data_IF_634932227425
#
_entry.id   IF_634932227425
#
_cell.length_a   1.000
_cell.length_b   1.000
_cell.length_c   1.000
_cell.angle_alpha   90.00
_cell.angle_beta   90.00
_cell.angle_gamma   90.00
#
_symmetry.space_group_name_H-M   'P 1'
#
loop_
_entity.id
_entity.type
_entity.pdbx_description
1 polymer ?
#
# COMPACT_ATOMS: atom_id res chain seq x y z
N UNK A 1 0.32 -58.51 -64.87
CA UNK A 1 1.87 -57.70 -64.84
C UNK A 1 1.20 -56.33 -63.99
N UNK A 2 1.41 -56.30 -62.66
CA UNK A 2 1.17 -55.43 -61.84
C UNK A 2 2.64 -54.52 -61.72
N UNK A 3 2.60 -53.48 -61.76
CA UNK A 3 4.10 -52.24 -61.98
C UNK A 3 3.79 -51.78 -60.53
N UNK A 4 4.22 -52.36 -59.78
CA UNK A 4 4.80 -51.46 -58.05
C UNK A 4 5.47 -49.85 -58.64
N UNK A 5 4.96 -49.11 -58.14
CA UNK A 5 5.49 -47.51 -58.40
C UNK A 5 5.90 -47.63 -56.91
N UNK A 6 7.25 -47.02 -56.59
CA UNK A 6 7.99 -46.53 -54.75
C UNK A 6 7.62 -44.89 -54.78
N UNK A 7 7.18 -44.73 -53.55
CA UNK A 7 7.34 -42.93 -53.43
C UNK A 7 8.40 -42.58 -53.13
N UNK A 8 9.00 -41.80 -53.35
CA UNK A 8 10.06 -40.58 -53.43
C UNK A 8 9.68 -39.86 -51.50
N UNK A 9 10.44 -40.49 -50.36
CA UNK A 9 10.00 -39.02 -49.20
C UNK A 9 11.17 -38.06 -49.11
N UNK A 10 10.51 -37.14 -49.25
CA UNK A 10 11.65 -35.54 -49.68
C UNK A 10 11.72 -35.30 -48.15
N UNK A 11 12.58 -35.47 -47.18
CA UNK A 11 12.90 -34.41 -46.33
C UNK A 11 13.41 -33.64 -46.39
N UNK A 12 12.08 -32.10 -45.47
CA UNK A 12 12.57 -30.81 -45.25
C UNK A 12 13.55 -30.84 -44.19
N UNK A 13 14.40 -30.18 -44.55
CA UNK A 13 15.18 -29.50 -43.16
C UNK A 13 15.31 -28.34 -42.85
N UNK A 14 14.35 -27.63 -41.80
CA UNK A 14 13.96 -26.96 -41.27
C UNK A 14 15.02 -26.11 -40.46
N UNK A 15 15.91 -25.63 -41.32
CA UNK A 15 17.02 -24.48 -40.44
C UNK A 15 16.00 -23.45 -40.06
N UNK A 16 16.12 -23.85 -38.33
CA UNK A 16 15.56 -22.46 -37.20
C UNK A 16 16.74 -21.43 -37.22
N UNK A 17 16.78 -20.38 -37.89
CA UNK A 17 17.22 -19.25 -38.08
C UNK A 17 16.45 -18.54 -36.47
N UNK A 18 17.58 -18.60 -35.08
CA UNK A 18 17.57 -17.94 -34.27
C UNK A 18 17.80 -16.85 -33.93
N UNK A 19 16.82 -15.83 -34.67
CA UNK A 19 16.84 -14.11 -34.45
C UNK A 19 16.94 -14.26 -32.80
N UNK A 20 18.55 -13.56 -32.43
CA UNK A 20 18.51 -12.73 -31.24
C UNK A 20 17.91 -11.58 -31.26
N UNK A 21 16.94 -11.28 -30.23
CA UNK A 21 16.34 -9.61 -30.39
C UNK A 21 17.36 -9.18 -30.28
N UNK A 22 17.95 -7.88 -30.40
CA UNK A 22 18.53 -7.25 -30.15
C UNK A 22 18.66 -6.56 -28.70
N UNK A 23 20.09 -6.51 -27.66
CA UNK A 23 19.57 -6.26 -26.78
C UNK A 23 18.87 -4.53 -26.58
N UNK A 24 18.54 -4.26 -25.26
CA UNK A 24 18.23 -2.77 -24.90
C UNK A 24 18.69 -2.18 -24.77
N UNK A 25 19.22 -0.42 -25.14
CA UNK A 25 20.17 0.33 -25.07
C UNK A 25 20.13 0.78 -23.82
N UNK A 26 21.58 0.73 -22.89
CA UNK A 26 21.81 0.87 -21.64
C UNK A 26 20.75 2.12 -21.47
N UNK A 27 20.27 2.75 -19.54
CA UNK A 27 19.37 3.67 -19.24
C UNK A 27 20.46 4.47 -19.59
N UNK A 28 19.93 5.96 -19.77
CA UNK A 28 20.29 6.82 -19.41
C UNK A 28 20.21 8.24 -18.52
N UNK A 29 20.78 8.90 -18.16
CA UNK A 29 21.04 9.91 -17.39
C UNK A 29 19.74 11.09 -17.07
N UNK A 30 19.61 11.01 -15.67
CA UNK A 30 18.41 12.20 -15.75
C UNK A 30 19.06 13.51 -16.65
N UNK A 31 17.78 14.02 -17.20
CA UNK A 31 17.74 14.98 -18.34
C UNK A 31 18.31 16.31 -17.43
N UNK A 32 19.37 17.51 -17.40
CA UNK A 32 19.91 18.05 -16.45
C UNK A 32 18.80 19.10 -16.29
N UNK A 33 18.65 19.43 -14.92
CA UNK A 33 17.54 20.08 -13.93
C UNK A 33 16.64 19.52 -13.85
N UNK A 34 16.28 18.64 -13.83
CA UNK A 34 15.17 17.16 -13.91
C UNK A 34 15.73 16.48 -12.21
N UNK A 35 14.37 16.22 -11.62
CA UNK A 35 15.08 15.12 -10.48
C UNK A 35 13.39 15.01 -9.80
N UNK A 36 13.55 13.50 -9.35
CA UNK A 36 12.04 13.16 -8.29
C UNK A 36 12.23 12.91 -7.22
N UNK A 37 11.49 12.83 -6.62
CA UNK A 37 11.04 12.98 -5.01
C UNK A 37 10.06 11.68 -4.92
N UNK A 38 10.04 10.93 -3.40
CA UNK A 38 9.00 10.09 -3.27
C UNK A 38 8.31 11.22 -2.57
N UNK A 39 6.84 10.54 -2.41
CA UNK A 39 5.35 11.56 -1.13
C UNK A 39 4.76 10.45 -1.66
N UNK A 40 3.44 10.63 -0.62
CA UNK A 40 2.24 10.24 -0.50
C UNK A 40 1.32 10.78 0.39
N UNK A 41 -0.05 11.13 -0.52
CA UNK A 41 -1.22 11.91 0.28
C UNK A 41 -1.41 11.27 0.53
N UNK A 42 -2.76 11.75 2.17
CA UNK A 42 -3.71 10.75 2.68
C UNK A 42 -4.56 10.29 2.13
N UNK A 43 -4.81 10.24 0.85
CA UNK A 43 -5.90 9.95 -0.36
C UNK A 43 -5.17 8.53 -1.07
N UNK A 44 -4.27 8.09 -0.97
CA UNK A 44 -2.94 7.22 -1.90
C UNK A 44 -3.00 6.07 -0.91
N UNK A 45 -2.74 6.40 0.30
CA UNK A 45 -2.68 5.30 1.55
C UNK A 45 -3.26 3.91 1.32
N UNK A 46 -4.59 4.77 1.56
CA UNK A 46 -6.20 3.20 1.36
C UNK A 46 -5.29 2.80 -0.14
N UNK A 47 -5.14 3.30 -0.71
CA UNK A 47 -5.05 2.61 -2.73
C UNK A 47 -4.42 2.10 -2.88
N UNK A 48 -2.87 1.92 -1.73
CA UNK A 48 -1.65 1.67 -2.61
C UNK A 48 -1.02 2.28 -3.22
N UNK A 49 -1.19 3.46 -3.38
CA UNK A 49 -0.41 4.47 -4.34
C UNK A 49 0.80 5.39 -3.42
N UNK A 50 1.68 6.17 -4.21
CA UNK A 50 2.47 7.20 -4.09
C UNK A 50 2.65 8.18 -5.00
N UNK A 51 2.79 9.25 -5.38
CA UNK A 51 3.55 9.90 -5.87
C UNK A 51 5.33 9.89 -6.17
N UNK A 52 5.39 10.04 -7.82
CA UNK A 52 6.38 10.37 -7.98
C UNK A 52 6.64 12.05 -8.26
N UNK A 53 7.05 12.57 -6.84
CA UNK A 53 7.06 14.22 -7.62
C UNK A 53 8.36 14.62 -8.12
N UNK A 54 7.87 15.01 -9.37
CA UNK A 54 8.99 15.19 -10.44
C UNK A 54 9.03 16.92 -10.14
N UNK A 55 10.31 17.46 -10.19
CA UNK A 55 11.09 18.70 -10.31
C UNK A 55 11.42 19.13 -11.60
N UNK A 56 11.04 20.14 -12.33
CA UNK A 56 11.87 20.41 -13.76
C UNK A 56 12.28 22.14 -13.45
N UNK A 57 13.39 22.31 -13.09
CA UNK A 57 13.88 23.46 -13.12
C UNK A 57 14.24 24.38 -14.62
N UNK A 58 14.42 24.26 -15.23
CA UNK A 58 14.74 24.12 -16.91
C UNK A 58 13.15 24.87 -17.38
N UNK A 59 13.15 25.81 -18.65
CA UNK A 59 11.96 25.69 -19.58
C UNK A 59 11.52 24.78 -20.23
N UNK A 60 12.90 24.19 -20.61
CA UNK A 60 12.89 22.72 -21.26
C UNK A 60 11.43 21.78 -20.82
N UNK A 61 10.23 21.74 -21.57
CA UNK A 61 9.27 20.95 -20.99
C UNK A 61 9.78 19.21 -20.84
N UNK A 62 9.28 18.37 -20.04
CA UNK A 62 9.71 16.84 -20.49
C UNK A 62 9.13 16.28 -20.37
N UNK A 63 8.55 15.10 -21.74
CA UNK A 63 7.34 14.37 -21.53
C UNK A 63 7.76 12.84 -20.96
N UNK A 64 7.10 12.64 -19.86
CA UNK A 64 7.05 11.04 -19.05
C UNK A 64 5.78 10.38 -19.34
N UNK A 65 6.12 9.34 -20.49
CA UNK A 65 5.33 8.56 -20.75
C UNK A 65 4.61 7.38 -19.57
N UNK A 66 5.43 6.75 -19.22
CA UNK A 66 5.36 5.91 -17.78
C UNK A 66 6.44 6.16 -16.94
N UNK A 67 6.02 5.38 -15.63
CA UNK A 67 6.78 5.56 -14.45
C UNK A 67 6.83 4.13 -13.62
N UNK A 68 7.47 3.64 -13.08
CA UNK A 68 8.21 2.62 -12.13
C UNK A 68 9.36 2.99 -10.88
N UNK A 69 8.68 2.33 -9.44
CA UNK A 69 9.49 2.16 -8.66
C UNK A 69 10.02 1.25 -8.77
N UNK A 70 11.78 0.74 -8.35
CA UNK A 70 12.40 -0.36 -8.27
C UNK A 70 12.84 -0.33 -7.62
N UNK A 71 12.94 -1.21 -6.53
CA UNK A 71 13.57 -1.66 -5.10
C UNK A 71 13.43 -2.89 -4.68
N UNK A 72 14.27 -3.35 -3.90
CA UNK A 72 14.22 -4.71 -3.32
C UNK A 72 13.13 -5.03 -2.20
N UNK A 73 13.01 -3.66 -1.66
CA UNK A 73 12.21 -3.27 -0.77
C UNK A 73 10.75 -3.50 -0.65
N UNK A 74 10.09 -3.84 -2.29
CA UNK A 74 9.13 -3.98 -2.46
C UNK A 74 8.83 -4.83 -4.03
N UNK A 75 7.86 -5.68 -4.25
CA UNK A 75 7.49 -6.33 -5.16
C UNK A 75 7.64 -5.04 -6.31
N UNK A 76 8.41 -5.30 -7.68
CA UNK A 76 8.38 -4.40 -8.56
C UNK A 76 7.38 -4.74 -9.28
N UNK A 77 6.36 -3.50 -9.94
CA UNK A 77 5.09 -3.91 -10.58
C UNK A 77 5.45 -3.10 -11.88
N UNK A 78 4.98 -3.44 -13.04
CA UNK A 78 5.26 -2.81 -14.29
C UNK A 78 5.07 -1.40 -14.28
N UNK A 79 5.81 -0.50 -15.36
CA UNK A 79 5.40 0.53 -15.40
C UNK A 79 4.14 1.10 -15.53
N UNK A 80 3.82 2.22 -15.02
CA UNK A 80 2.55 3.17 -15.14
C UNK A 80 2.41 3.89 -15.89
N UNK A 81 1.64 4.22 -16.66
CA UNK A 81 1.25 5.04 -18.21
C UNK A 81 0.76 6.50 -16.87
N UNK A 82 1.88 7.54 -17.53
CA UNK A 82 1.20 8.64 -17.01
C UNK A 82 1.12 9.45 -18.22
N UNK A 83 1.73 9.77 -19.33
CA UNK A 83 1.45 10.46 -20.50
C UNK A 83 1.59 12.20 -19.95
N UNK A 84 2.04 12.06 -19.14
CA UNK A 84 2.56 13.58 -18.57
C UNK A 84 3.78 14.75 -19.39
N UNK A 85 3.67 15.74 -19.59
CA UNK A 85 4.08 17.02 -19.88
C UNK A 85 4.90 17.96 -18.96
N UNK A 86 5.65 17.92 -18.22
CA UNK A 86 6.23 18.44 -17.10
C UNK A 86 7.15 19.81 -17.77
N UNK A 87 6.32 20.51 -17.21
CA UNK A 87 6.86 22.29 -17.53
C UNK A 87 7.99 22.42 -16.81
N UNK A 88 8.28 24.06 -16.64
CA UNK A 88 9.49 24.06 -15.37
C UNK A 88 8.29 24.05 -14.20
N UNK A 89 8.60 23.57 -13.06
CA UNK A 89 7.95 23.90 -11.74
C UNK A 89 8.47 23.27 -10.54
N UNK A 90 8.33 23.83 -9.55
CA UNK A 90 9.00 23.27 -8.07
C UNK A 90 8.72 21.82 -7.84
N UNK A 91 7.30 21.53 -8.64
CA UNK A 91 6.54 19.77 -8.18
C UNK A 91 5.51 19.54 -9.31
N UNK A 92 5.24 18.62 -9.74
CA UNK A 92 4.59 17.87 -10.20
C UNK A 92 4.10 16.25 -9.82
N UNK A 93 2.74 15.91 -9.31
CA UNK A 93 2.98 14.38 -8.90
C UNK A 93 2.62 13.71 -9.86
N UNK A 94 3.17 12.43 -10.20
CA UNK A 94 2.90 11.34 -11.03
C UNK A 94 2.32 10.06 -10.19
N UNK A 95 0.89 10.23 -9.91
CA UNK A 95 0.38 9.01 -8.84
C UNK A 95 0.49 7.80 -9.78
N UNK A 96 1.60 6.83 -9.08
CA UNK A 96 1.60 5.66 -9.16
C UNK A 96 1.15 4.20 -8.39
N UNK A 97 0.66 2.92 -8.64
CA UNK A 97 0.88 1.74 -7.70
C UNK A 97 2.67 1.28 -7.36
N UNK A 98 2.41 0.97 -6.16
CA UNK A 98 3.47 0.05 -5.46
C UNK A 98 3.21 -1.24 -5.17
N UNK A 99 4.39 -1.91 -5.35
CA UNK A 99 3.73 -3.54 -5.31
C UNK A 99 4.20 -3.64 -3.43
N UNK A 100 3.50 -5.16 -3.13
CA UNK A 100 4.05 -5.51 -1.87
C UNK A 100 5.15 -5.24 -1.29
N UNK A 101 5.42 -5.15 0.22
CA UNK A 101 6.43 -4.92 0.90
C UNK A 101 7.39 -6.65 0.87
N UNK A 102 8.75 -6.48 0.90
CA UNK A 102 9.08 -7.54 0.78
C UNK A 102 9.33 -8.41 2.01
N UNK A 103 8.28 -8.62 3.37
CA UNK A 103 8.26 -8.79 4.79
C UNK A 103 8.93 -10.37 4.58
N UNK A 104 9.55 -10.60 5.75
CA UNK A 104 10.25 -11.99 6.72
C UNK A 104 9.77 -11.83 8.10
N UNK A 105 9.68 -13.20 8.12
CA UNK A 105 8.97 -13.80 9.08
C UNK A 105 10.35 -13.47 10.76
N UNK A 106 11.34 -13.49 10.14
CA UNK A 106 12.53 -13.20 11.24
C UNK A 106 12.44 -11.88 11.67
N UNK A 107 11.42 -10.83 11.16
CA UNK A 107 11.75 -9.50 11.43
C UNK A 107 11.52 -8.42 10.52
N UNK A 108 11.34 -7.36 11.07
CA UNK A 108 11.21 -6.28 9.71
C UNK A 108 12.67 -5.80 9.19
N UNK A 109 12.68 -6.35 7.78
CA UNK A 109 14.05 -5.49 7.44
C UNK A 109 14.01 -3.83 7.05
N UNK A 110 15.77 -3.53 6.80
CA UNK A 110 15.89 -2.40 6.86
C UNK A 110 15.70 -2.04 4.55
N UNK A 111 15.36 -0.82 4.86
CA UNK A 111 14.72 -0.25 3.74
C UNK A 111 15.99 -0.38 2.53
N UNK A 112 15.69 -0.48 1.53
CA UNK A 112 17.05 -0.56 0.34
C UNK A 112 16.96 0.45 -0.40
N UNK A 113 18.14 0.56 -1.10
CA UNK A 113 17.98 1.42 -2.52
C UNK A 113 17.06 1.50 -3.23
N UNK A 114 16.32 2.58 -4.09
CA UNK A 114 15.68 2.29 -4.68
C UNK A 114 15.85 3.67 -5.86
N UNK A 115 15.41 3.27 -7.16
CA UNK A 115 15.22 4.11 -8.01
C UNK A 115 13.92 4.02 -9.06
N UNK A 116 13.56 5.29 -9.60
CA UNK A 116 12.12 5.45 -9.92
C UNK A 116 12.97 5.45 -11.72
N UNK A 117 12.46 4.23 -12.20
CA UNK A 117 12.71 4.67 -13.59
C UNK A 117 11.50 4.81 -14.68
N UNK A 118 12.09 5.66 -15.72
CA UNK A 118 10.84 6.27 -16.24
C UNK A 118 11.31 6.15 -17.68
N UNK A 119 10.15 6.55 -18.87
CA UNK A 119 10.70 6.73 -20.26
C UNK A 119 10.03 7.91 -20.91
N UNK A 120 11.47 8.44 -20.80
CA UNK A 120 11.14 10.09 -21.20
C UNK A 120 11.81 10.70 -22.36
N UNK A 121 11.17 11.68 -22.62
CA UNK A 121 11.98 12.51 -23.91
C UNK A 121 11.70 14.00 -23.71
N UNK A 122 12.40 14.56 -24.41
CA UNK A 122 12.58 16.15 -24.43
C UNK A 122 12.47 16.84 -25.67
N UNK A 123 11.84 17.73 -25.67
CA UNK A 123 11.19 18.25 -27.31
C UNK A 123 10.78 16.91 -28.28
N UNK A 124 11.00 16.94 -29.29
CA UNK A 124 10.14 16.15 -30.70
C UNK A 124 10.53 14.80 -30.58
N UNK A 125 11.68 14.07 -29.66
CA UNK A 125 12.60 12.58 -29.49
C UNK A 125 11.44 11.75 -28.94
N UNK A 126 11.65 10.28 -29.59
CA UNK A 126 11.35 9.40 -28.81
C UNK A 126 11.38 9.06 -27.32
N UNK A 127 10.63 8.79 -26.55
CA UNK A 127 10.84 8.04 -24.97
C UNK A 127 12.01 7.58 -24.92
N UNK A 128 12.64 7.65 -24.27
CA UNK A 128 14.28 6.94 -23.73
C UNK A 128 14.14 6.54 -22.08
N UNK A 129 14.26 5.60 -21.69
CA UNK A 129 14.54 5.00 -20.74
C UNK A 129 15.76 5.97 -19.79
N UNK A 130 14.79 6.29 -18.51
CA UNK A 130 16.06 7.29 -17.58
C UNK A 130 16.12 6.43 -16.21
N UNK A 131 16.79 6.44 -15.28
CA UNK A 131 17.02 5.83 -13.97
C UNK A 131 17.13 7.16 -13.54
N UNK A 132 16.10 7.79 -12.43
CA UNK A 132 16.33 8.41 -11.38
C UNK A 132 16.89 7.54 -9.78
N UNK A 133 18.09 8.61 -9.78
CA UNK A 133 18.29 8.13 -8.21
C UNK A 133 17.38 8.46 -6.73
N UNK A 134 16.57 7.92 -6.23
CA UNK A 134 15.92 7.92 -5.04
C UNK A 134 17.08 8.38 -3.88
N UNK A 135 17.03 9.39 -3.18
CA UNK A 135 17.75 9.61 -2.06
C UNK A 135 17.50 8.20 -0.63
N UNK A 136 18.84 7.49 -0.10
CA UNK A 136 18.47 6.69 0.41
C UNK A 136 19.11 7.24 2.01
N UNK A 137 18.85 6.57 3.46
CA UNK A 137 17.10 5.93 3.16
C UNK A 137 16.47 6.73 2.62
N UNK A 138 14.94 6.43 1.86
CA UNK A 138 14.09 7.30 1.75
C UNK A 138 13.29 6.99 2.93
N UNK A 139 12.62 8.10 3.47
CA UNK A 139 11.44 8.17 4.90
C UNK A 139 10.33 7.34 4.93
N UNK A 140 9.86 7.72 3.55
CA UNK A 140 8.41 7.30 2.69
C UNK A 140 8.81 5.67 2.59
N UNK A 141 9.37 5.48 2.03
CA UNK A 141 9.72 3.63 1.63
C UNK A 141 10.08 2.88 2.89
N UNK A 142 11.00 3.44 4.10
CA UNK A 142 11.46 3.15 4.96
C UNK A 142 10.02 2.78 5.71
N UNK A 143 9.20 3.80 5.73
CA UNK A 143 7.68 3.78 7.06
C UNK A 143 6.82 2.60 6.04
N UNK A 144 6.74 3.07 4.67
CA UNK A 144 5.29 1.50 4.32
C UNK A 144 6.10 0.19 4.67
N UNK A 145 7.54 0.04 4.44
CA UNK A 145 8.07 -1.20 4.86
C UNK A 145 7.99 -1.60 5.81
N UNK A 146 8.01 -0.32 7.43
CA UNK A 146 7.83 -0.91 8.21
C UNK A 146 6.51 -0.90 8.67
N UNK A 147 5.25 -0.26 8.25
CA UNK A 147 3.73 -0.39 7.88
C UNK A 147 3.75 -1.93 7.62
N UNK A 148 3.91 -2.39 6.45
CA UNK A 148 3.28 -3.17 5.90
C UNK A 148 3.98 -4.42 6.82
N UNK A 149 5.19 -4.72 7.01
CA UNK A 149 6.04 -5.71 7.29
C UNK A 149 5.43 -5.92 9.33
N UNK A 150 5.30 -4.71 9.50
CA UNK A 150 4.47 -5.09 11.15
C UNK A 150 3.22 -5.49 11.21
N UNK A 151 2.69 -5.26 10.06
CA UNK A 151 0.96 -6.03 10.03
C UNK A 151 1.05 -7.14 9.34
N UNK A 152 2.01 -7.71 8.30
CA UNK A 152 2.62 -8.80 7.93
C UNK A 152 2.82 -9.91 9.30
N UNK A 153 3.95 -9.48 10.54
CA UNK A 153 3.66 -10.35 11.44
C UNK A 153 2.96 -10.68 12.63
N UNK A 154 2.57 -9.28 12.84
CA UNK A 154 1.41 -9.58 13.53
C UNK A 154 -0.14 -10.22 12.72
N UNK A 155 -0.05 -10.47 11.69
CA UNK A 155 -0.91 -11.33 10.66
C UNK A 155 -0.67 -12.47 10.95
N UNK A 156 0.50 -13.06 10.47
CA UNK A 156 1.18 -14.00 11.15
C UNK A 156 0.60 -14.77 12.49
N UNK A 157 0.71 -14.26 13.55
CA UNK A 157 -0.26 -14.69 14.82
C UNK A 157 -1.19 -14.59 15.47
N UNK A 158 -1.76 -13.84 14.45
CA UNK A 158 -3.25 -13.24 15.12
C UNK A 158 -4.32 -13.04 13.76
N UNK A 159 -5.65 -12.82 13.75
CA UNK A 159 -6.71 -12.94 12.98
C UNK A 159 -7.15 -11.27 13.86
N UNK A 160 -7.39 -9.79 13.56
CA UNK A 160 -8.18 -8.90 14.27
C UNK A 160 -9.18 -8.39 13.31
N UNK A 161 -10.41 -8.76 14.18
CA UNK A 161 -10.98 -7.90 13.10
C UNK A 161 -12.62 -7.35 14.24
N UNK A 162 -13.11 -6.17 13.56
CA UNK A 162 -14.40 -6.20 14.36
C UNK A 162 -15.57 -7.16 14.65
N UNK A 163 -15.37 -7.12 16.04
CA UNK A 163 -17.37 -8.12 16.19
C UNK A 163 -18.15 -7.88 15.54
N UNK A 164 -19.25 -9.01 15.42
CA UNK A 164 -20.05 -9.04 14.76
C UNK A 164 -21.56 -8.25 15.66
N UNK A 165 -21.08 -8.01 16.42
CA UNK A 165 -22.46 -7.41 17.53
C UNK A 165 -22.07 -5.89 17.89
N UNK A 166 -22.75 -5.26 17.65
CA UNK A 166 -22.57 -4.03 17.71
C UNK A 166 -23.85 -2.94 18.08
N UNK A 167 -23.54 -2.56 18.92
CA UNK A 167 -25.23 -1.46 19.79
C UNK A 167 -25.38 -0.49 19.85
N UNK A 168 -25.63 0.56 19.87
CA UNK A 168 -26.00 2.04 20.01
C UNK A 168 -26.12 1.94 21.76
N UNK A 169 -25.47 2.72 22.53
CA UNK A 169 -25.86 2.63 24.29
C UNK A 169 -25.53 3.78 24.55
N UNK A 170 -26.34 4.90 25.30
CA UNK A 170 -25.95 6.15 25.37
C UNK A 170 -25.38 6.68 24.22
N UNK A 171 -24.77 7.80 24.37
CA UNK A 171 -23.96 8.15 22.84
C UNK A 171 -23.38 7.65 22.42
N UNK A 172 -22.64 6.73 22.55
CA UNK A 172 -21.51 5.52 21.73
C UNK A 172 -21.86 4.53 21.32
N UNK A 173 -21.48 3.97 20.28
CA UNK A 173 -21.73 2.69 19.55
C UNK A 173 -20.91 1.70 19.77
N UNK A 174 -21.72 0.83 20.74
CA UNK A 174 -20.22 -0.76 21.47
C UNK A 174 -20.39 -1.51 21.25
N UNK A 175 -18.90 -2.33 20.63
CA UNK A 175 -19.00 -3.71 20.68
C UNK A 175 -17.35 -3.86 20.57
N UNK A 176 -16.86 -5.45 20.07
CA UNK A 176 -15.36 -5.71 20.05
C UNK A 176 -14.89 -5.90 19.44
N UNK A 177 -13.67 -5.62 19.44
CA UNK A 177 -12.20 -6.49 18.80
C UNK A 177 -12.41 -7.52 19.00
N UNK A 178 -12.28 -8.46 17.72
CA UNK A 178 -12.43 -9.89 18.05
C UNK A 178 -11.07 -10.45 17.64
N UNK A 179 -10.21 -10.99 18.55
CA UNK A 179 -8.39 -11.91 18.11
C UNK A 179 -8.93 -13.37 18.06
N UNK A 180 -8.35 -13.40 17.35
CA UNK A 180 -8.19 -14.92 16.89
C UNK A 180 -7.14 -15.74 16.57
N UNK A 181 -6.47 -16.87 16.79
CA UNK A 181 -5.07 -17.06 16.77
C UNK A 181 -4.78 -17.51 15.35
N UNK A 182 -3.55 -17.42 14.61
CA UNK A 182 -3.35 -18.34 13.90
C UNK A 182 -1.93 -18.69 14.01
N UNK A 183 -0.90 -18.35 15.30
CA UNK A 183 0.29 -18.61 15.13
C UNK A 183 0.81 -19.06 16.74
N UNK A 184 1.98 -19.68 17.14
CA UNK A 184 2.58 -19.29 18.46
C UNK A 184 2.30 -18.19 18.90
N UNK A 185 2.84 -18.11 20.27
CA UNK A 185 3.40 -16.77 20.85
C UNK A 185 2.36 -16.40 21.51
N UNK A 186 2.61 -15.22 22.30
CA UNK A 186 1.55 -14.34 23.20
C UNK A 186 1.50 -13.40 22.45
N UNK A 187 0.41 -12.67 22.04
CA UNK A 187 -0.10 -11.86 21.65
C UNK A 187 -0.71 -10.31 22.32
N UNK A 188 0.05 -9.42 22.90
CA UNK A 188 -0.54 -8.45 23.40
C UNK A 188 -0.91 -7.18 22.51
N UNK A 189 -2.61 -6.77 23.20
CA UNK A 189 -3.24 -5.77 22.35
C UNK A 189 -3.27 -4.48 23.33
N UNK A 190 -2.39 -3.36 23.41
CA UNK A 190 -2.32 -2.22 24.42
C UNK A 190 -3.08 -1.41 23.74
N UNK A 191 -3.29 -0.94 22.29
CA UNK A 191 -4.36 -0.10 22.14
C UNK A 191 -4.91 0.01 20.72
N UNK A 192 -5.79 0.99 20.78
CA UNK A 192 -6.57 0.73 19.38
C UNK A 192 -6.97 2.71 19.56
N UNK A 193 -6.23 3.45 18.23
CA UNK A 193 -6.45 4.96 18.10
C UNK A 193 -7.59 5.03 17.36
N UNK A 194 -8.19 5.88 17.53
CA UNK A 194 -9.11 6.83 17.11
C UNK A 194 -8.57 7.21 15.46
N UNK A 195 -9.72 7.67 14.11
CA UNK A 195 -9.60 8.37 13.26
C UNK A 195 -9.90 9.82 13.41
N UNK A 196 -9.55 10.53 12.08
CA UNK A 196 -10.40 12.08 12.24
C UNK A 196 -11.91 12.14 12.66
N UNK A 197 -12.43 10.89 12.40
CA UNK A 197 -14.08 10.84 12.67
C UNK A 197 -14.17 10.29 13.53
N UNK A 198 -13.45 9.49 14.47
CA UNK A 198 -14.17 8.32 15.27
C UNK A 198 -13.28 8.73 16.78
N UNK A 199 -13.29 8.46 17.59
CA UNK A 199 -12.80 8.81 19.02
C UNK A 199 -12.65 6.84 19.36
N UNK A 200 -11.72 6.48 19.83
CA UNK A 200 -11.69 5.13 20.38
C UNK A 200 -11.67 5.17 22.00
N UNK A 201 -12.73 4.69 22.32
CA UNK A 201 -12.81 4.58 24.34
C UNK A 201 -12.90 3.22 24.22
N UNK A 202 -11.18 2.50 24.68
CA UNK A 202 -11.04 1.11 25.03
C UNK A 202 -11.96 1.02 27.05
N UNK A 203 -12.69 0.22 26.94
CA UNK A 203 -13.05 -0.35 28.14
C UNK A 203 -11.93 -0.83 29.40
N UNK A 204 -10.50 -1.05 28.84
CA UNK A 204 -9.41 -1.22 29.90
C UNK A 204 -7.96 -0.54 28.80
N UNK A 205 -7.12 -0.56 29.32
CA UNK A 205 -5.65 -0.81 28.91
C UNK A 205 -4.86 -1.60 29.46
N UNK A 206 -4.14 -2.35 29.08
CA UNK A 206 -4.42 -3.12 27.51
C UNK A 206 -5.49 -3.54 27.17
N UNK A 207 -5.55 -3.64 25.97
CA UNK A 207 -6.93 -4.03 25.58
C UNK A 207 -7.26 -5.27 25.73
N UNK A 208 -6.10 -6.35 25.68
CA UNK A 208 -5.69 -7.59 26.18
C UNK A 208 -4.75 -8.20 26.07
N UNK A 209 -4.33 -9.43 26.52
CA UNK A 209 -3.51 -10.44 26.14
C UNK A 209 -4.34 -11.66 25.51
N UNK A 210 -3.73 -12.19 24.74
CA UNK A 210 -4.06 -13.29 24.32
C UNK A 210 -2.91 -14.52 24.69
N UNK A 211 -2.98 -15.14 25.27
CA UNK A 211 -1.59 -15.94 26.06
C UNK A 211 -1.68 -17.05 25.16
N UNK A 212 -0.66 -17.88 24.83
CA UNK A 212 -0.45 -18.78 23.83
C UNK A 212 -1.32 -20.23 23.61
N UNK A 213 -1.93 -20.56 25.42
CA UNK A 213 -2.89 -21.38 25.08
C UNK A 213 -4.60 -21.07 24.42
N UNK A 214 -4.93 -20.07 24.62
CA UNK A 214 -5.82 -19.07 24.36
C UNK A 214 -6.23 -18.68 22.61
N UNK A 215 -7.05 -19.32 22.07
CA UNK A 215 -7.58 -19.48 20.97
C UNK A 215 -7.98 -17.84 20.50
N UNK A 216 -9.01 -17.02 21.62
CA UNK A 216 -9.56 -16.32 21.10
C UNK A 216 -9.70 -15.55 22.26
N UNK A 217 -9.60 -14.15 21.91
CA UNK A 217 -10.01 -12.30 22.96
C UNK A 217 -10.50 -12.19 22.36
N UNK A 218 -11.28 -11.40 23.22
CA UNK A 218 -12.49 -10.29 22.53
C UNK A 218 -12.11 -9.25 23.92
N UNK A 219 -12.37 -7.77 23.29
CA UNK A 219 -11.60 -6.30 23.60
C UNK A 219 -12.75 -5.97 23.31
N UNK A 220 -14.41 -5.43 24.42
CA UNK A 220 -14.76 -4.10 24.51
C UNK A 220 -14.27 -2.82 23.81
N UNK A 221 -14.77 -2.15 23.16
CA UNK A 221 -14.47 -0.84 22.56
C UNK A 221 -15.73 0.08 22.56
N UNK A 222 -15.39 1.14 22.69
CA UNK A 222 -16.65 1.80 22.29
C UNK A 222 -16.16 2.98 21.24
N UNK A 223 -17.13 3.34 20.00
CA UNK A 223 -17.02 4.53 19.16
C UNK A 223 -17.70 5.93 19.25
N UNK A 224 -17.22 6.76 19.52
CA UNK A 224 -17.78 8.13 19.47
C UNK A 224 -17.66 8.94 18.10
N UNK A 225 -18.18 9.82 17.54
CA UNK A 225 -17.93 10.57 16.48
C UNK A 225 -16.97 11.89 17.17
N UNK A 226 -15.66 12.09 16.29
CA UNK A 226 -14.27 12.54 16.43
C UNK A 226 -14.62 14.03 16.56
N UNK A 227 -15.40 14.15 15.07
CA UNK A 227 -16.39 15.46 14.88
C UNK A 227 -17.18 15.91 14.35
N UNK A 228 -17.90 16.83 14.47
CA UNK A 228 -19.59 17.32 14.12
C UNK A 228 -19.56 17.98 13.36
N UNK A 229 -19.14 18.26 11.69
CA UNK A 229 -19.12 19.37 10.86
C UNK A 229 -19.16 18.93 9.91
N UNK A 230 -19.61 19.30 8.69
CA UNK A 230 -19.88 18.78 7.46
C UNK A 230 -18.79 18.53 6.85
N UNK A 231 -17.64 19.36 7.03
CA UNK A 231 -16.75 19.01 6.17
C UNK A 231 -15.76 17.80 6.85
N UNK A 232 -15.79 16.98 7.99
CA UNK A 232 -15.46 16.27 8.51
C UNK A 232 -15.90 14.78 7.52
N UNK A 233 -17.06 14.78 7.52
CA UNK A 233 -18.29 14.01 6.90
C UNK A 233 -17.97 13.46 5.14
N UNK A 234 -18.10 14.61 4.57
CA UNK A 234 -17.99 14.92 3.40
C UNK A 234 -16.30 15.13 2.71
N UNK A 235 -15.67 14.61 3.36
CA UNK A 235 -13.85 14.37 3.40
C UNK A 235 -13.10 13.08 3.49
N UNK A 236 -14.28 12.12 3.90
CA UNK A 236 -13.64 11.14 4.45
C UNK A 236 -12.72 9.81 3.57
N UNK A 237 -11.51 10.18 3.62
CA UNK A 237 -10.80 9.11 3.00
C UNK A 237 -10.24 8.31 3.98
N UNK A 238 -9.92 8.56 5.29
CA UNK A 238 -9.36 7.12 6.07
C UNK A 238 -10.14 6.80 7.21
N UNK A 239 -11.84 7.39 6.94
CA UNK A 239 -12.26 7.28 8.38
C UNK A 239 -12.40 5.92 9.15
N UNK A 240 -12.17 4.89 8.01
CA UNK A 240 -11.93 3.65 9.16
C UNK A 240 -11.31 2.81 9.17
N UNK A 241 -9.92 3.12 9.03
CA UNK A 241 -8.52 3.00 9.08
C UNK A 241 -8.27 3.07 10.42
N UNK A 242 -8.53 2.32 11.35
CA UNK A 242 -8.26 2.04 12.76
C UNK A 242 -6.68 1.52 12.81
N UNK A 243 -5.70 2.39 13.54
CA UNK A 243 -4.39 1.67 14.03
C UNK A 243 -4.81 0.88 15.64
N UNK A 244 -4.48 -0.60 15.40
CA UNK A 244 -4.66 -1.18 16.68
C UNK A 244 -2.88 -1.13 16.91
N UNK A 245 -2.18 -1.45 18.43
CA UNK A 245 -1.39 -1.33 18.67
C UNK A 245 -0.82 -3.20 19.10
N UNK A 246 -0.09 -3.99 18.76
CA UNK A 246 -0.16 -5.35 19.11
C UNK A 246 1.40 -5.20 19.38
N UNK A 247 1.77 -6.22 20.70
CA UNK A 247 3.34 -7.00 20.50
C UNK A 247 3.21 -8.16 21.00
N UNK A 248 4.14 -8.85 19.87
CA UNK A 248 4.69 -10.29 20.18
C UNK A 248 5.60 -10.97 21.02
N UNK A 249 5.22 -11.67 21.90
CA UNK A 249 6.19 -12.20 22.63
C UNK A 249 6.65 -10.77 23.53
N UNK A 250 6.69 -9.92 24.06
CA UNK A 250 6.91 -8.77 24.64
C UNK A 250 7.45 -8.22 23.80
N UNK A 251 7.81 -8.19 23.01
CA UNK A 251 9.04 -7.21 22.08
C UNK A 251 8.18 -5.79 21.38
N UNK A 252 8.90 -5.76 20.42
CA UNK A 252 8.47 -4.22 19.95
C UNK A 252 6.84 -3.99 19.45
N UNK A 253 6.51 -3.14 19.88
CA UNK A 253 5.33 -2.21 19.65
C UNK A 253 5.15 -2.42 17.77
N UNK A 254 3.90 -2.80 17.75
CA UNK A 254 3.51 -2.97 16.13
C UNK A 254 2.25 -2.17 15.64
N UNK A 255 1.91 -2.05 14.49
CA UNK A 255 0.91 -1.01 14.45
C UNK A 255 0.30 -2.15 13.22
N UNK A 256 -1.16 -2.09 13.26
CA UNK A 256 -2.06 -3.02 11.84
C UNK A 256 -3.16 -2.19 11.91
N UNK A 257 -3.41 -2.05 10.89
CA UNK A 257 -4.63 -0.93 10.51
C UNK A 257 -6.12 -2.21 10.48
N UNK A 258 -7.02 -1.90 11.25
CA UNK A 258 -8.13 -2.99 11.22
C UNK A 258 -8.96 -2.15 10.86
N UNK A 259 -9.87 -2.80 9.71
CA UNK A 259 -11.32 -1.68 8.88
C UNK A 259 -12.15 -2.75 9.63
N UNK A 260 -13.24 -2.13 9.90
CA UNK A 260 -15.16 -2.44 10.42
C UNK A 260 -15.39 -3.46 8.85
N UNK A 261 -16.12 -3.92 8.62
CA UNK A 261 -16.89 -4.69 7.26
C UNK A 261 -18.25 -3.77 6.69
N UNK A 262 -18.03 -3.54 5.48
CA UNK A 262 -18.69 -2.72 4.74
C UNK A 262 -20.26 -2.38 6.00
N UNK A 263 -21.08 -3.48 6.25
CA UNK A 263 -22.46 -3.13 6.96
C UNK A 263 -21.92 -2.25 7.92
N UNK A 264 -20.83 -2.80 8.86
CA UNK A 264 -20.59 -1.62 9.98
C UNK A 264 -19.86 -0.44 10.06
N UNK A 265 -19.68 0.00 8.92
CA UNK A 265 -18.98 1.46 8.56
C UNK A 265 -20.20 2.03 8.02
N UNK A 266 -21.46 1.68 7.30
CA UNK A 266 -22.55 2.03 6.87
C UNK A 266 -23.34 2.66 8.51
N UNK A 267 -23.33 1.53 9.16
CA UNK A 267 -24.07 1.36 10.54
C UNK A 267 -23.54 2.82 11.87
N UNK A 268 -21.81 3.20 11.57
CA UNK A 268 -21.33 3.85 11.98
C UNK A 268 -21.41 5.13 11.61
N UNK A 269 -21.97 5.18 9.91
CA UNK A 269 -22.02 6.48 9.24
C UNK A 269 -23.20 6.92 10.15
N UNK A 270 -24.46 6.07 9.60
CA UNK A 270 -25.73 6.86 9.95
C UNK A 270 -25.77 6.80 11.80
N UNK A 271 -25.23 6.59 12.49
CA UNK A 271 -25.07 6.81 14.10
C UNK A 271 -24.26 8.27 14.38
N UNK A 272 -23.42 8.14 13.21
CA UNK A 272 -22.68 9.35 13.73
C UNK A 272 -23.66 10.95 12.92
N UNK A 273 -24.29 10.57 11.69
CA UNK A 273 -24.73 11.92 11.27
C UNK A 273 -25.92 12.05 12.55
N UNK A 274 -26.63 11.03 13.11
CA UNK A 274 -27.47 11.25 14.45
C UNK A 274 -27.01 11.32 15.40
N UNK A 275 -25.58 11.09 15.92
CA UNK A 275 -25.24 12.21 17.38
C UNK A 275 -25.01 13.35 16.89
N UNK A 276 -24.36 13.61 15.59
CA UNK A 276 -24.04 15.16 15.44
C UNK A 276 -25.42 16.17 15.20
N UNK A 277 -26.66 15.64 14.96
CA UNK A 277 -27.55 16.25 14.77
C UNK A 277 -27.60 16.06 13.01
N UNK A 278 -27.27 15.44 12.15
CA UNK A 278 -27.34 15.62 10.82
C UNK A 278 -28.25 14.94 10.36
N UNK A 279 -28.93 13.94 11.32
CA UNK A 279 -30.02 12.62 10.53
C UNK A 279 -31.57 13.00 11.21
N UNK A 280 -32.11 14.23 9.97
CA UNK A 280 -33.39 13.77 10.52
C UNK A 280 -33.81 12.33 10.88
#
# INVERSE_FOLDING_TARGET
MKRITLPLAMATLLAGCSTSAPASPPPADPPAGVSVSLAQWRSDEPMHTLQVAVRNTTDTPVYVADVQLVTPSFTTLPPHRTDATIKRTERTDLRIPYGAAACSKQGLPDVQPATVVAHVSTGSGQPRKVVFPVPHPDPLLARLLRDECSAFLIKQAVNIEFGPEWKESGKAMRGDLVITRRGPGAVTLNDMGGTTHYIVTPERKPLGTLDAATQRLEAPIALTPGRCDGHAFAEAKKAFLFPVRARLDGGEERVVIVVPPKPLQDRLIAYALKACGFGD
#
